data_IF_414256012375
#
_entry.id   IF_414256012375
#
_cell.length_a   1.000
_cell.length_b   1.000
_cell.length_c   1.000
_cell.angle_alpha   90.00
_cell.angle_beta   90.00
_cell.angle_gamma   90.00
#
_symmetry.space_group_name_H-M   'P 1'
#
loop_
_entity.id
_entity.type
_entity.pdbx_description
1 polymer ?
#
# COMPACT_ATOMS: atom_id res chain seq x y z
N UNK A 1 0.70 -8.71 -4.18
CA UNK A 1 1.31 -7.60 -5.92
C UNK A 1 2.61 -7.33 -5.57
N UNK A 2 3.26 -6.71 -4.22
CA UNK A 2 4.22 -6.31 -4.89
C UNK A 2 4.99 -7.57 -4.58
N UNK A 3 5.63 -8.54 -3.61
CA UNK A 3 6.33 -9.45 -3.94
C UNK A 3 6.05 -10.26 -6.13
N UNK A 4 4.38 -10.65 -5.97
CA UNK A 4 4.25 -11.17 -7.31
C UNK A 4 4.86 -10.43 -8.33
N UNK A 5 5.09 -8.54 -8.24
CA UNK A 5 5.20 -8.04 -9.39
C UNK A 5 6.95 -7.14 -9.22
N UNK A 6 7.57 -7.77 -8.74
CA UNK A 6 9.11 -7.58 -8.45
C UNK A 6 9.31 -8.81 -8.52
N UNK A 7 9.11 -9.97 -8.67
CA UNK A 7 9.34 -11.28 -8.67
C UNK A 7 9.57 -11.81 -7.36
N UNK A 8 9.63 -13.43 -7.18
CA UNK A 8 9.48 -13.91 -5.95
C UNK A 8 11.41 -13.60 -5.55
N UNK A 9 11.49 -13.17 -4.03
CA UNK A 9 13.17 -12.93 -3.90
C UNK A 9 13.55 -11.83 -3.91
N UNK A 10 13.01 -10.94 -4.88
CA UNK A 10 13.85 -9.88 -4.62
C UNK A 10 13.39 -8.85 -3.84
N UNK A 11 12.29 -8.94 -3.28
CA UNK A 11 11.80 -8.39 -1.59
C UNK A 11 11.54 -9.51 -0.75
N UNK A 12 11.84 -9.06 0.47
CA UNK A 12 11.43 -9.70 1.66
C UNK A 12 9.77 -9.45 1.77
N UNK A 13 9.60 -10.60 2.49
CA UNK A 13 7.85 -10.56 2.79
C UNK A 13 7.60 -9.20 3.71
N UNK A 14 8.14 -9.10 5.20
CA UNK A 14 8.60 -8.03 5.42
C UNK A 14 8.85 -7.03 4.98
N UNK A 15 9.26 -6.75 3.55
CA UNK A 15 9.42 -5.24 2.92
C UNK A 15 8.59 -4.76 2.09
N UNK A 16 8.08 -6.19 1.42
CA UNK A 16 6.49 -6.03 0.76
C UNK A 16 5.60 -5.11 1.79
N UNK A 17 5.42 -6.18 2.68
CA UNK A 17 4.21 -5.63 4.07
C UNK A 17 4.33 -4.11 4.72
N UNK A 18 5.54 -3.70 4.38
CA UNK A 18 6.22 -2.29 4.77
C UNK A 18 5.09 -1.46 3.71
N UNK A 19 5.59 -1.70 2.52
CA UNK A 19 5.38 -0.62 1.35
C UNK A 19 4.09 -0.88 1.34
N UNK A 20 3.44 -1.75 1.12
CA UNK A 20 1.84 -1.85 1.45
C UNK A 20 1.63 -1.29 2.79
N UNK A 21 1.54 -0.89 3.69
CA UNK A 21 1.12 -0.62 4.78
C UNK A 21 1.48 0.42 4.65
N UNK A 22 2.15 1.69 4.31
CA UNK A 22 2.59 2.35 3.83
C UNK A 22 1.44 3.06 3.00
N UNK A 23 1.42 2.42 1.91
CA UNK A 23 0.34 2.77 0.80
C UNK A 23 -1.09 2.61 1.17
N UNK A 24 -1.54 1.86 2.22
CA UNK A 24 -2.37 1.20 3.19
C UNK A 24 -3.06 3.00 3.80
N UNK A 25 -2.02 3.09 4.69
CA UNK A 25 -1.99 4.13 5.50
C UNK A 25 -2.17 6.16 4.90
N UNK A 26 -1.74 6.04 3.61
CA UNK A 26 -1.70 7.32 2.56
C UNK A 26 -3.44 7.04 2.40
N UNK A 27 -3.82 5.69 1.62
CA UNK A 27 -5.11 6.09 0.93
C UNK A 27 -6.02 5.96 2.23
N UNK A 28 -5.55 5.77 3.40
CA UNK A 28 -6.27 6.12 4.58
C UNK A 28 -6.65 7.45 5.05
N UNK A 29 -5.71 8.00 4.95
CA UNK A 29 -5.46 9.71 5.15
C UNK A 29 -6.42 10.71 3.70
N UNK A 30 -6.21 9.93 2.73
CA UNK A 30 -6.73 10.40 1.37
C UNK A 30 -8.37 9.95 1.62
N UNK A 31 -8.93 8.75 2.14
CA UNK A 31 -10.12 9.07 2.75
C UNK A 31 -10.40 9.54 3.75
N UNK A 32 -9.84 10.24 4.63
CA UNK A 32 -10.06 10.95 5.57
C UNK A 32 -10.51 10.40 7.11
N UNK A 33 -9.70 9.18 7.06
CA UNK A 33 -9.51 8.44 8.13
C UNK A 33 -8.17 8.59 8.97
N UNK A 34 -7.30 9.26 8.55
CA UNK A 34 -6.14 9.23 9.16
C UNK A 34 -5.56 10.70 8.74
N UNK A 35 -4.95 11.51 9.87
CA UNK A 35 -4.39 13.22 9.43
C UNK A 35 -3.06 12.65 8.71
N UNK A 36 -2.25 13.65 8.37
CA UNK A 36 -1.17 13.60 7.35
C UNK A 36 0.16 13.52 8.78
N UNK A 37 -0.33 13.33 9.82
CA UNK A 37 0.87 13.37 10.90
C UNK A 37 0.73 12.20 11.58
N UNK A 38 -0.17 11.40 11.19
CA UNK A 38 -0.02 9.81 11.38
C UNK A 38 0.54 8.85 10.35
N UNK A 39 0.20 9.46 9.46
CA UNK A 39 0.90 9.05 7.74
C UNK A 39 2.48 9.11 8.68
N UNK A 40 2.96 10.53 8.27
CA UNK A 40 4.46 10.70 8.73
C UNK A 40 5.17 9.85 10.38
N UNK A 41 4.33 9.58 11.19
CA UNK A 41 4.88 8.55 12.23
C UNK A 41 5.02 7.38 11.58
N UNK A 42 3.74 6.73 11.02
CA UNK A 42 4.08 5.60 10.11
C UNK A 42 5.33 5.07 9.10
N UNK A 43 5.61 6.20 8.37
CA UNK A 43 6.38 5.95 7.15
C UNK A 43 7.77 6.17 8.54
N UNK A 44 8.23 7.04 9.55
CA UNK A 44 9.10 7.23 10.45
C UNK A 44 9.34 5.97 11.13
N UNK A 45 8.64 5.38 11.50
CA UNK A 45 9.08 4.09 12.54
C UNK A 45 9.08 2.69 11.08
N UNK A 46 9.14 2.71 9.86
CA UNK A 46 8.93 1.85 9.02
C UNK A 46 10.35 2.29 8.44
N UNK A 47 10.79 3.43 8.13
CA UNK A 47 11.87 3.73 7.90
C UNK A 47 13.27 3.61 9.16
N UNK A 48 12.78 4.16 10.27
CA UNK A 48 13.30 3.72 12.25
C UNK A 48 14.34 2.11 11.36
N UNK A 49 12.78 1.62 11.66
CA UNK A 49 13.49 -0.35 11.53
C UNK A 49 13.99 -0.71 9.57
N UNK A 50 14.23 0.19 9.12
CA UNK A 50 15.21 -0.16 7.66
C UNK A 50 14.45 -0.63 6.76
N UNK A 51 12.99 -0.06 6.96
CA UNK A 51 11.91 -1.15 6.02
C UNK A 51 11.62 -0.12 4.52
N UNK A 52 11.33 -0.43 3.86
CA UNK A 52 11.26 0.12 2.50
C UNK A 52 8.90 1.07 2.81
N UNK A 53 9.67 2.14 2.02
CA UNK A 53 7.61 2.76 1.94
C UNK A 53 7.18 3.10 0.93
N UNK A 54 8.09 2.86 -0.31
CA UNK A 54 7.50 3.52 -1.64
C UNK A 54 8.15 1.88 -1.95
N UNK A 55 7.07 1.48 -3.47
CA UNK A 55 7.32 0.04 -4.13
C UNK A 55 7.70 0.87 -5.46
N UNK A 56 8.40 0.40 -6.54
CA UNK A 56 9.03 0.69 -7.44
C UNK A 56 7.85 0.05 -8.32
N UNK A 57 6.87 -0.43 -8.24
CA UNK A 57 6.12 -0.79 -9.49
C UNK A 57 5.47 0.11 -9.66
N UNK A 58 4.95 -0.13 -11.25
CA UNK A 58 4.11 0.90 -11.72
C UNK A 58 2.89 0.71 -11.11
N UNK A 59 1.45 1.29 -10.94
CA UNK A 59 0.19 1.68 -10.72
C UNK A 59 -0.56 0.46 -11.31
N UNK A 60 -0.52 0.39 -12.77
CA UNK A 60 -1.00 -0.11 -13.78
C UNK A 60 -0.71 -2.00 -13.26
N UNK A 61 0.53 -2.01 -13.22
CA UNK A 61 1.06 -3.13 -13.06
C UNK A 61 0.38 -3.78 -11.17
N UNK A 62 0.21 -2.84 -10.86
CA UNK A 62 -0.52 -3.09 -8.99
C UNK A 62 -1.40 -3.42 -9.13
N UNK A 63 -2.16 -2.41 -9.98
CA UNK A 63 -3.76 -2.69 -9.86
C UNK A 63 -4.08 -4.22 -10.46
N UNK A 64 -3.69 -4.63 -11.95
CA UNK A 64 -3.59 -5.67 -12.25
C UNK A 64 -3.81 -6.68 -11.17
N UNK A 65 -2.53 -6.53 -10.61
CA UNK A 65 -1.96 -8.34 -9.26
C UNK A 65 -2.70 -8.13 -8.62
N UNK A 66 -3.52 -6.80 -7.87
CA UNK A 66 -4.55 -6.59 -7.38
C UNK A 66 -5.49 -7.64 -7.40
N UNK A 67 -5.54 -7.41 -8.54
CA UNK A 67 -7.37 -7.90 -9.24
C UNK A 67 -7.05 -9.17 -9.52
N UNK A 68 -6.57 -9.94 -9.64
CA UNK A 68 -5.85 -11.80 -10.07
C UNK A 68 -5.69 -12.21 -8.20
N UNK A 69 -5.40 -11.24 -7.23
CA UNK A 69 -5.71 -11.86 -6.06
C UNK A 69 -7.11 -12.60 -4.84
N UNK A 70 -7.02 -13.65 -4.77
CA UNK A 70 -8.18 -14.35 -4.29
C UNK A 70 -9.25 -14.17 -3.43
N UNK A 71 -8.54 -12.39 -2.67
CA UNK A 71 -9.35 -11.83 -2.13
C UNK A 71 -10.64 -11.32 -2.90
N UNK A 72 -10.65 -10.74 -3.75
CA UNK A 72 -11.86 -10.88 -4.56
C UNK A 72 -13.22 -11.29 -4.47
N UNK A 73 -13.29 -11.77 -3.32
CA UNK A 73 -15.09 -12.54 -3.02
C UNK A 73 -16.11 -11.49 -3.47
N UNK A 74 -16.57 -12.01 -4.23
CA UNK A 74 -17.51 -11.04 -5.55
C UNK A 74 -16.93 -9.93 -6.24
N UNK A 75 -15.81 -10.06 -6.91
CA UNK A 75 -15.54 -8.78 -7.70
C UNK A 75 -15.43 -7.57 -7.04
N UNK A 76 -15.19 -7.05 -5.70
CA UNK A 76 -14.08 -5.92 -4.51
C UNK A 76 -13.85 -6.97 -4.26
N UNK A 77 -12.69 -5.77 -4.49
CA UNK A 77 -11.10 -5.58 -4.28
C UNK A 77 -11.14 -5.77 -2.70
N UNK A 78 -11.11 -6.27 -1.81
CA UNK A 78 -11.57 -6.14 -0.39
C UNK A 78 -9.71 -5.60 0.24
N UNK A 79 -9.36 -4.33 1.12
CA UNK A 79 -8.25 -4.22 1.64
C UNK A 79 -8.58 -3.71 3.05
N UNK A 80 -7.35 -3.76 3.38
CA UNK A 80 -7.12 -3.44 5.21
C UNK A 80 -6.65 -1.85 4.83
N UNK A 81 -7.50 -1.51 5.90
CA UNK A 81 -7.16 0.06 5.68
C UNK A 81 -7.44 0.35 7.08
N UNK A 82 -6.77 1.52 7.57
CA UNK A 82 -6.30 2.39 8.86
C UNK A 82 -7.75 3.27 9.54
N UNK A 83 -8.65 3.16 10.28
CA UNK A 83 -9.33 4.36 11.02
C UNK A 83 -8.46 5.14 12.01
N UNK A 84 -7.59 4.73 12.26
CA UNK A 84 -6.83 5.72 13.36
C UNK A 84 -5.75 4.68 13.65
N UNK A 85 -4.40 4.87 13.93
CA UNK A 85 -3.77 4.44 15.12
C UNK A 85 -4.22 3.55 15.69
N UNK A 86 -4.26 1.95 15.77
CA UNK A 86 -4.39 0.83 16.28
C UNK A 86 -6.25 0.10 16.14
N UNK A 87 -6.58 0.81 14.88
CA UNK A 87 -7.95 0.21 14.93
C UNK A 87 -7.93 0.27 13.21
N UNK A 88 -7.95 -0.61 12.69
CA UNK A 88 -8.18 -1.09 11.16
C UNK A 88 -9.47 -1.99 10.48
N UNK A 89 -9.83 -1.88 9.79
CA UNK A 89 -10.81 -2.47 9.16
C UNK A 89 -10.53 -3.02 7.55
N UNK A 90 -11.15 -4.01 7.38
CA UNK A 90 -11.50 -4.47 6.11
C UNK A 90 -12.62 -4.46 5.65
N UNK A 91 -12.21 -3.35 4.12
CA UNK A 91 -13.25 -2.71 3.69
C UNK A 91 -13.38 -2.90 2.35
N UNK A 92 -13.79 -3.26 0.81
CA UNK A 92 -14.03 -2.85 -0.30
C UNK A 92 -14.93 -1.35 -0.33
N UNK A 93 -15.40 -0.90 0.61
CA UNK A 93 -15.92 0.55 0.08
C UNK A 93 -15.27 1.59 0.25
N UNK A 94 -14.38 1.96 -0.65
CA UNK A 94 -13.25 3.15 -0.86
C UNK A 94 -13.22 3.40 -2.56
N UNK A 95 -13.27 5.00 -2.77
CA UNK A 95 -12.81 4.96 -4.28
C UNK A 95 -11.94 4.58 -4.86
N UNK A 96 -11.97 4.04 -6.20
CA UNK A 96 -10.81 3.55 -6.79
C UNK A 96 -10.10 4.65 -7.35
N UNK A 97 -10.67 5.70 -7.65
CA UNK A 97 -9.97 6.79 -8.02
C UNK A 97 -8.64 7.40 -7.07
N UNK A 98 -9.18 7.46 -5.66
CA UNK A 98 -8.18 7.49 -4.74
C UNK A 98 -7.05 6.47 -4.46
N UNK A 99 -7.36 5.31 -4.42
CA UNK A 99 -6.78 4.27 -4.82
C UNK A 99 -5.15 4.37 -5.76
N UNK A 100 -5.82 4.66 -7.35
CA UNK A 100 -4.78 4.85 -7.79
C UNK A 100 -3.98 6.13 -8.08
N UNK A 101 -4.89 7.36 -7.33
CA UNK A 101 -4.09 8.04 -6.50
C UNK A 101 -2.54 7.78 -5.54
N UNK A 102 -2.99 7.13 -4.26
CA UNK A 102 -2.07 6.26 -3.47
C UNK A 102 -1.14 5.45 -4.74
N UNK A 103 -1.75 4.84 -5.01
CA UNK A 103 -0.42 3.77 -5.88
C UNK A 103 0.47 4.73 -7.00
N UNK A 104 -0.16 5.78 -7.94
CA UNK A 104 0.88 6.60 -7.92
C UNK A 104 2.23 7.30 -7.19
N UNK A 105 1.38 8.02 -5.71
CA UNK A 105 2.18 8.93 -5.31
C UNK A 105 3.17 7.75 -4.22
N UNK A 106 3.16 6.35 -3.80
CA UNK A 106 4.05 5.51 -3.08
C UNK A 106 4.89 4.77 -3.90
N UNK A 107 5.04 5.64 -5.31
CA UNK A 107 6.03 5.13 -6.21
C UNK A 107 7.57 5.21 -5.85
N UNK A 108 8.20 4.31 -5.53
CA UNK A 108 9.60 5.14 -5.68
C UNK A 108 10.32 5.35 -7.31
N UNK A 109 11.32 6.26 -6.84
CA UNK A 109 11.45 6.44 -7.99
C UNK A 109 12.70 5.46 -8.45
N UNK A 110 12.89 5.24 -9.64
CA UNK A 110 13.90 3.72 -9.53
C UNK A 110 15.25 4.07 -8.97
N UNK A 111 15.76 3.05 -8.43
CA UNK A 111 17.38 3.49 -8.24
C UNK A 111 17.90 3.07 -8.94
N UNK A 112 18.77 4.04 -8.96
CA UNK A 112 20.05 4.46 -10.25
C UNK A 112 20.85 2.72 -10.36
N UNK A 113 20.78 2.04 -11.60
CA UNK A 113 21.56 0.92 -12.05
C UNK A 113 23.21 1.35 -11.23
#
# INVERSE_FOLDING_TARGET
>A
AIETGLGYGAWLHGEAVAAGLSMAADLSVRLGWLGEDELRRIEFLLRQAGLPVRCPLPTDRMLRLMAFDKKALDGALRLVLLEKIGQAVVTGDYDRGRLRHTLAACRAEPFPA
#
